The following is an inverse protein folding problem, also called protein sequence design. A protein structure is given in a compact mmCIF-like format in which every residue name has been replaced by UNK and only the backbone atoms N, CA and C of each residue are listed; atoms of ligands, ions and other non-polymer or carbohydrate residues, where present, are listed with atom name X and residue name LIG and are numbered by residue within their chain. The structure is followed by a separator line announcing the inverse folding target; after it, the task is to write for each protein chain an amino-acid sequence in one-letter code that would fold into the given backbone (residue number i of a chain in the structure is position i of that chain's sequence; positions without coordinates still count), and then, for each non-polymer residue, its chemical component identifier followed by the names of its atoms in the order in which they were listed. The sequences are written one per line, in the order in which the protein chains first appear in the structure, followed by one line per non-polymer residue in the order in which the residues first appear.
data_IF_309997547012
#
_entry.id   IF_309997547012
#
_cell.length_a   1.000
_cell.length_b   1.000
_cell.length_c   1.000
_cell.angle_alpha   90.00
_cell.angle_beta   90.00
_cell.angle_gamma   90.00
#
_symmetry.space_group_name_H-M   'P 1'
#
loop_
_entity.id
_entity.type
_entity.pdbx_description
1 polymer ?
#
# COMPACT_ATOMS: atom_id res chain seq x y z
N UNK A 1 15.49 -33.71 -0.73
CA UNK A 1 15.08 -33.01 -0.94
C UNK A 1 14.13 -31.72 -0.26
N UNK A 2 14.26 -30.67 0.05
CA UNK A 2 13.58 -30.43 0.73
C UNK A 2 13.07 -28.99 -0.17
N UNK A 3 11.92 -28.71 -0.18
CA UNK A 3 11.30 -27.68 -0.96
C UNK A 3 10.38 -26.70 -0.39
N UNK A 4 10.48 -25.24 0.10
CA UNK A 4 10.10 -24.57 0.75
C UNK A 4 8.99 -23.76 0.13
N UNK A 5 8.21 -23.06 -0.38
CA UNK A 5 7.14 -21.99 -0.68
C UNK A 5 6.31 -21.24 0.12
N UNK A 6 6.54 -20.14 0.01
CA UNK A 6 5.98 -19.00 0.74
C UNK A 6 7.13 -18.88 2.41
N UNK A 7 8.41 -19.40 2.04
CA UNK A 7 8.86 -19.23 3.73
C UNK A 7 9.69 -18.53 4.12
N UNK A 8 9.13 -17.62 5.51
CA UNK A 8 9.65 -16.66 6.15
C UNK A 8 10.48 -16.87 7.06
N UNK A 9 11.14 -15.40 7.07
CA UNK A 9 12.87 -16.05 7.69
C UNK A 9 12.24 -15.14 9.54
N UNK A 10 11.88 -16.60 10.25
CA UNK A 10 11.91 -16.09 11.44
C UNK A 10 12.06 -15.88 12.19
N UNK A 11 14.26 -16.07 12.07
CA UNK A 11 15.16 -15.43 12.94
C UNK A 11 15.36 -14.30 12.89
N UNK A 12 14.41 -12.74 11.94
CA UNK A 12 14.70 -11.94 11.51
C UNK A 12 13.56 -11.35 12.47
N UNK A 13 13.91 -10.17 13.61
CA UNK A 13 12.95 -9.45 14.38
C UNK A 13 12.14 -8.35 13.26
N UNK A 14 10.88 -8.41 14.12
CA UNK A 14 10.04 -7.86 12.93
C UNK A 14 9.74 -6.32 12.73
N UNK A 15 11.10 -5.77 13.14
CA UNK A 15 11.16 -4.40 12.31
C UNK A 15 12.15 -5.11 11.41
N UNK A 16 13.18 -5.76 11.16
CA UNK A 16 13.58 -6.09 9.84
C UNK A 16 12.84 -6.38 8.92
N UNK A 17 12.33 -7.02 9.33
CA UNK A 17 10.67 -7.49 8.09
C UNK A 17 10.14 -6.59 7.92
N UNK A 18 9.72 -6.26 8.53
CA UNK A 18 9.15 -4.64 7.98
C UNK A 18 9.91 -3.74 7.15
N UNK A 19 10.68 -3.17 7.87
CA UNK A 19 11.87 -2.09 7.05
C UNK A 19 12.07 -3.10 5.78
N UNK A 20 12.40 -4.50 4.94
CA UNK A 20 12.47 -4.97 4.22
C UNK A 20 11.00 -4.96 3.17
N UNK A 21 10.05 -4.80 3.79
CA UNK A 21 8.77 -4.88 3.16
C UNK A 21 8.71 -3.30 2.48
N UNK A 22 8.57 -2.52 3.42
CA UNK A 22 8.69 -1.25 3.37
C UNK A 22 9.57 -0.75 1.90
N UNK A 23 10.51 -1.12 1.74
CA UNK A 23 11.92 -1.55 0.93
C UNK A 23 11.06 -1.40 -0.58
N UNK A 24 10.99 -2.77 -0.53
CA UNK A 24 11.05 -2.96 -1.60
C UNK A 24 9.41 -3.24 -2.14
N UNK A 25 8.23 -2.26 -1.30
CA UNK A 25 7.03 -1.67 -1.89
C UNK A 25 7.83 -0.77 -2.59
N UNK A 26 8.30 0.30 -2.05
CA UNK A 26 9.26 1.57 -2.65
C UNK A 26 10.20 1.49 -3.87
N UNK A 27 10.96 0.21 -4.01
CA UNK A 27 11.39 -0.26 -5.10
C UNK A 27 10.61 -0.13 -6.48
N UNK A 28 9.37 -0.99 -5.88
CA UNK A 28 8.09 -1.37 -7.37
C UNK A 28 7.43 -0.20 -7.63
N UNK A 29 7.52 0.74 -6.80
CA UNK A 29 6.81 2.01 -7.04
C UNK A 29 8.35 2.37 -7.86
N UNK A 30 9.27 2.95 -7.61
CA UNK A 30 10.01 3.21 -8.45
C UNK A 30 10.07 2.61 -9.72
N UNK A 31 9.90 1.19 -10.04
CA UNK A 31 9.98 0.46 -11.20
C UNK A 31 8.73 0.54 -12.13
N UNK A 32 7.83 1.44 -11.79
CA UNK A 32 6.74 1.59 -12.12
C UNK A 32 7.25 3.28 -12.55
N UNK A 33 7.20 3.96 -12.04
CA UNK A 33 7.49 5.16 -11.76
C UNK A 33 8.86 5.17 -13.34
N UNK A 34 9.25 4.05 -13.36
CA UNK A 34 10.49 4.24 -14.68
C UNK A 34 10.26 3.66 -15.72
N UNK A 35 9.33 2.54 -15.89
CA UNK A 35 8.36 2.15 -17.04
C UNK A 35 7.63 3.07 -17.43
N UNK A 36 6.47 4.27 -16.64
CA UNK A 36 5.80 4.61 -17.34
C UNK A 36 6.11 6.04 -18.08
N UNK A 37 6.51 6.39 -17.95
CA UNK A 37 7.03 7.37 -19.11
C UNK A 37 6.79 7.41 -20.29
N UNK A 38 7.56 6.07 -20.81
CA UNK A 38 7.81 5.54 -22.19
C UNK A 38 6.81 4.74 -22.49
N UNK A 39 5.70 3.92 -21.83
CA UNK A 39 5.08 3.16 -22.49
C UNK A 39 3.44 3.63 -23.05
N UNK A 40 3.52 3.06 -23.83
CA UNK A 40 2.17 3.58 -24.71
C UNK A 40 0.76 3.28 -24.20
N UNK A 41 0.78 1.57 -22.58
CA UNK A 41 -0.59 1.37 -22.12
C UNK A 41 -0.26 2.27 -20.86
N UNK A 42 0.96 3.76 -20.93
CA UNK A 42 0.47 4.19 -19.40
C UNK A 42 -0.20 5.18 -19.44
N UNK A 43 -1.33 5.62 -18.23
CA UNK A 43 -2.07 7.09 -18.81
C UNK A 43 -0.99 7.99 -18.28
N UNK A 44 -0.04 8.16 -17.74
CA UNK A 44 1.02 9.27 -17.03
C UNK A 44 2.09 9.09 -18.08
N UNK A 45 1.84 8.81 -19.66
CA UNK A 45 3.30 8.89 -20.40
C UNK A 45 3.69 9.99 -20.47
N UNK A 46 5.15 10.49 -20.05
CA UNK A 46 5.85 12.14 -20.86
C UNK A 46 5.47 12.32 -19.22
N UNK A 47 4.83 12.23 -18.41
CA UNK A 47 4.79 13.06 -16.71
C UNK A 47 5.75 12.34 -16.23
N UNK A 48 6.52 13.14 -14.77
CA UNK A 48 7.44 12.79 -14.15
C UNK A 48 6.06 12.16 -12.61
N UNK A 49 6.08 10.48 -12.71
CA UNK A 49 4.93 10.10 -12.64
C UNK A 49 5.37 10.26 -10.52
N UNK A 50 6.65 10.19 -9.89
CA UNK A 50 6.66 9.99 -8.89
C UNK A 50 6.40 11.83 -8.42
N UNK A 51 6.90 13.02 -9.33
CA UNK A 51 6.00 14.13 -8.34
C UNK A 51 4.75 13.56 -8.41
N UNK A 52 3.75 13.70 -9.87
CA UNK A 52 2.56 13.52 -9.96
C UNK A 52 2.13 12.67 -8.97
N UNK A 53 3.05 11.64 -8.57
CA UNK A 53 1.74 10.89 -7.16
C UNK A 53 1.94 11.64 -5.71
N UNK A 54 3.61 12.21 -5.60
CA UNK A 54 3.54 13.07 -4.44
C UNK A 54 2.17 14.22 -3.96
N UNK A 55 2.47 15.01 -5.22
CA UNK A 55 0.99 16.02 -5.73
C UNK A 55 -0.29 15.48 -5.29
N UNK A 56 -0.88 14.47 -5.93
CA UNK A 56 -1.64 13.87 -5.72
C UNK A 56 -2.02 13.61 -4.51
N UNK A 57 -1.13 12.95 -3.57
CA UNK A 57 -1.29 11.91 -2.22
C UNK A 57 -1.02 13.46 -1.28
N UNK A 58 -0.61 14.32 -1.74
CA UNK A 58 -0.35 15.52 -0.49
C UNK A 58 -1.87 15.82 -0.92
N UNK A 59 -2.23 16.13 -1.74
CA UNK A 59 -3.85 16.81 -2.11
C UNK A 59 -4.87 15.79 -1.61
N UNK A 60 -4.56 15.25 -1.77
CA UNK A 60 -5.66 13.85 -0.98
C UNK A 60 -5.54 13.88 1.05
N UNK A 61 -4.43 13.92 1.20
CA UNK A 61 -4.43 14.17 2.84
C UNK A 61 -4.96 15.45 3.20
N UNK A 62 -4.61 16.64 2.51
CA UNK A 62 -5.10 17.79 2.74
C UNK A 62 -6.93 17.31 2.30
N UNK A 63 -7.40 17.30 1.68
CA UNK A 63 -8.94 17.55 1.09
C UNK A 63 -9.07 15.99 0.14
N UNK A 64 -9.54 15.20 1.16
CA UNK A 64 -10.15 13.93 1.18
C UNK A 64 -11.00 14.14 -0.61
N UNK A 65 -10.24 13.07 -1.46
CA UNK A 65 -11.89 13.06 -2.76
C UNK A 65 -12.99 12.19 -2.39
N UNK A 66 -14.07 12.70 -2.56
CA UNK A 66 -15.26 12.14 -2.52
C UNK A 66 -15.67 11.32 -3.23
N UNK A 67 -15.91 10.08 -2.79
CA UNK A 67 -16.28 8.97 -4.03
C UNK A 67 -17.59 8.88 -3.72
N UNK A 68 -18.67 8.37 -4.60
CA UNK A 68 -19.94 8.26 -4.12
C UNK A 68 -19.85 6.47 -3.83
N UNK A 69 -21.09 6.36 -2.70
CA UNK A 69 -20.94 4.83 -2.05
C UNK A 69 -19.84 3.91 -1.20
N UNK A 70 -18.72 5.08 -1.51
CA UNK A 70 -17.78 4.80 -0.37
C UNK A 70 -18.27 4.89 0.87
N UNK A 71 -17.24 4.53 1.84
CA UNK A 71 -17.49 4.24 3.64
C UNK A 71 -17.39 5.90 3.87
N UNK A 72 -16.24 6.28 3.00
CA UNK A 72 -15.31 7.33 3.73
C UNK A 72 -15.00 7.97 2.40
N UNK A 73 -14.21 9.16 2.40
CA UNK A 73 -13.89 10.06 1.27
C UNK A 73 -12.16 9.71 1.29
N UNK A 74 -11.67 9.41 -0.05
CA UNK A 74 -10.33 8.83 -0.31
C UNK A 74 -9.32 9.71 0.09
N UNK A 75 -8.23 9.11 1.52
CA UNK A 75 -7.19 10.19 1.66
C UNK A 75 -6.03 9.97 0.78
N UNK A 76 -5.08 10.42 1.29
CA UNK A 76 -3.55 10.38 0.52
C UNK A 76 -2.92 8.72 1.01
N UNK A 77 -3.63 8.05 1.91
CA UNK A 77 -3.07 7.19 2.22
C UNK A 77 -4.03 5.99 2.28
N UNK A 78 -5.41 5.88 1.25
CA UNK A 78 -5.56 5.02 0.55
C UNK A 78 -5.29 4.95 -0.82
N UNK A 79 -4.51 6.12 -1.63
CA UNK A 79 -4.11 6.10 -2.57
C UNK A 79 -2.85 5.31 -2.45
N UNK A 80 -1.91 5.72 -1.12
CA UNK A 80 -0.61 4.91 -1.41
C UNK A 80 -0.87 3.60 -0.65
N UNK A 81 -2.39 3.04 -0.22
CA UNK A 81 -2.21 1.38 -0.13
C UNK A 81 -2.85 1.15 -1.08
N UNK A 82 -4.03 1.73 -2.01
CA UNK A 82 -4.02 1.06 -3.01
C UNK A 82 -3.05 0.99 -4.22
N UNK A 83 -2.40 1.97 -4.46
CA UNK A 83 -0.96 1.99 -4.90
C UNK A 83 -0.08 0.79 -5.07
N UNK A 84 0.32 0.38 -3.91
CA UNK A 84 0.98 -0.53 -3.07
C UNK A 84 0.29 -2.22 -3.78
N UNK A 85 -1.18 -2.62 -3.88
CA UNK A 85 -1.97 -3.54 -3.86
C UNK A 85 -1.85 -3.76 -5.34
N UNK A 86 -1.57 -2.72 -6.40
CA UNK A 86 -2.22 -2.86 -7.49
C UNK A 86 -0.13 -3.11 -8.52
N UNK A 87 0.65 -2.85 -7.85
CA UNK A 87 2.11 -2.88 -8.16
C UNK A 87 2.50 -4.17 -8.10
N UNK A 88 1.96 -4.86 -7.45
CA UNK A 88 2.31 -6.39 -7.65
C UNK A 88 2.12 -7.36 -8.97
N UNK A 89 1.81 -6.58 -9.73
CA UNK A 89 1.50 -7.54 -11.14
C UNK A 89 2.47 -6.15 -12.11
N UNK A 90 2.96 -6.56 -13.34
CA UNK A 90 3.31 -5.21 -14.00
C UNK A 90 2.13 -5.78 -15.18
N UNK A 91 2.14 -6.93 -15.53
CA UNK A 91 1.30 -7.07 -16.97
C UNK A 91 -0.53 -7.23 -16.38
N UNK A 92 -1.18 -7.13 -17.13
CA UNK A 92 -3.04 -7.88 -16.88
C UNK A 92 -2.64 -9.13 -16.21
N UNK A 93 -3.05 -9.65 -15.24
CA UNK A 93 -3.44 -10.89 -14.81
C UNK A 93 -5.05 -11.36 -14.45
N UNK A 94 -4.75 -12.56 -14.35
CA UNK A 94 -6.39 -13.64 -13.61
C UNK A 94 -6.70 -13.07 -12.83
N UNK A 95 -6.23 -11.93 -11.62
CA UNK A 95 -6.38 -11.61 -10.94
C UNK A 95 -7.46 -9.88 -11.15
N UNK A 96 -7.47 -9.86 -12.14
CA UNK A 96 -7.84 -8.46 -13.00
C UNK A 96 -7.15 -8.22 -13.42
N UNK A 97 -7.38 -7.42 -14.82
CA UNK A 97 -6.73 -6.90 -15.08
C UNK A 97 -6.52 -5.50 -15.20
N UNK A 98 -7.22 -4.82 -13.97
CA UNK A 98 -7.36 -3.47 -13.68
C UNK A 98 -5.60 -3.63 -12.07
N UNK A 99 -5.32 -5.12 -11.86
CA UNK A 99 -4.42 -5.17 -10.69
C UNK A 99 -3.27 -5.15 -11.35
N UNK A 100 -2.52 -3.83 -12.35
CA UNK A 100 -1.73 -4.12 -12.99
C UNK A 100 -0.77 -2.72 -12.79
N UNK A 101 0.17 -2.42 -13.33
CA UNK A 101 1.00 -0.96 -13.92
C UNK A 101 0.36 -0.49 -14.75
N UNK A 102 -0.45 -1.00 -16.25
CA UNK A 102 -1.41 -0.66 -16.71
C UNK A 102 -2.81 0.32 -16.09
N UNK A 103 -3.12 -0.43 -15.23
CA UNK A 103 -4.28 -0.75 -14.25
C UNK A 103 -4.09 0.43 -13.27
N UNK A 104 -3.19 0.30 -12.77
CA UNK A 104 -2.66 1.67 -11.60
C UNK A 104 -2.73 2.91 -12.68
N UNK A 105 -1.81 3.08 -13.61
CA UNK A 105 -1.25 4.58 -14.62
C UNK A 105 -2.89 5.31 -14.70
N UNK A 106 -3.69 4.07 -15.17
CA UNK A 106 -5.41 4.60 -14.92
C UNK A 106 -5.99 4.86 -13.89
N UNK A 107 -5.43 4.46 -13.29
CA UNK A 107 -6.48 4.48 -11.44
C UNK A 107 -5.79 6.02 -10.77
N UNK A 108 -4.62 5.91 -11.44
CA UNK A 108 -3.73 7.02 -10.85
C UNK A 108 -4.26 8.63 -11.63
N UNK A 109 -4.60 8.89 -12.82
CA UNK A 109 -5.18 9.67 -13.36
C UNK A 109 -6.31 9.68 -13.18
N UNK A 110 -7.40 8.52 -13.33
CA UNK A 110 -8.69 9.24 -12.83
C UNK A 110 -8.67 9.68 -11.53
N UNK A 111 -7.81 9.45 -10.41
CA UNK A 111 -7.93 10.13 -9.32
C UNK A 111 -7.65 11.96 -9.31
N UNK A 112 -6.70 11.99 -10.06
CA UNK A 112 -6.53 13.55 -10.80
C UNK A 112 -7.61 14.10 -11.09
N UNK A 113 -8.20 13.50 -11.96
CA UNK A 113 -9.28 13.97 -12.45
C UNK A 113 -10.48 13.89 -11.97
N UNK A 114 -10.33 13.75 -10.40
CA UNK A 114 -11.41 14.07 -8.80
C UNK A 114 -12.05 12.66 -9.03
N UNK A 115 -12.22 11.55 -9.56
CA UNK A 115 -12.54 9.90 -9.61
C UNK A 115 -11.42 8.93 -9.00
N UNK A 116 -12.06 8.74 -7.35
CA UNK A 116 -10.50 8.10 -6.78
C UNK A 116 -11.60 6.25 -6.53
N UNK A 117 -12.18 6.26 -7.20
CA UNK A 117 -13.26 5.28 -7.19
C UNK A 117 -12.72 3.73 -6.78
N UNK A 118 -11.21 3.77 -7.58
CA UNK A 118 -9.99 2.04 -7.75
C UNK A 118 -9.03 2.40 -6.08
N UNK A 119 -9.53 3.34 -5.17
CA UNK A 119 -8.73 3.94 -3.97
C UNK A 119 -10.12 3.80 -2.95
N UNK A 120 -10.87 3.36 -3.17
CA UNK A 120 -11.91 3.66 -2.28
C UNK A 120 -12.15 3.01 -1.60
N UNK A 121 -12.45 2.68 0.28
CA UNK A 121 -13.32 1.15 0.70
C UNK A 121 -14.35 1.56 0.79
N UNK A 122 -14.57 -0.15 0.67
CA UNK A 122 -16.07 -0.26 0.10
C UNK A 122 -17.33 -0.24 1.00
N UNK A 123 -18.52 -0.80 1.28
CA UNK A 123 -19.46 0.03 2.27
C UNK A 123 -18.71 -0.90 3.41
N UNK A 124 -19.41 -0.69 4.67
CA UNK A 124 -19.36 -1.24 5.57
C UNK A 124 -20.49 -2.69 5.70
N UNK A 125 -20.12 -3.80 5.37
CA UNK A 125 -20.36 -5.01 5.91
C UNK A 125 -20.57 -5.99 4.85
N UNK A 126 -19.49 -5.77 4.15
CA UNK A 126 -18.76 -7.05 3.09
C UNK A 126 -17.97 -8.17 4.34
N UNK A 127 -18.85 -9.10 4.89
CA UNK A 127 -17.42 -9.96 6.18
C UNK A 127 -16.42 -10.52 5.45
N UNK A 128 -15.96 -9.40 6.30
CA UNK A 128 -13.93 -9.59 5.92
C UNK A 128 -14.07 -11.24 6.99
N UNK A 129 -13.82 -12.15 6.97
CA UNK A 129 -14.10 -13.07 7.34
C UNK A 129 -12.28 -13.31 7.57
N UNK A 130 -11.61 -13.19 6.54
CA UNK A 130 -10.62 -13.72 6.11
C UNK A 130 -9.70 -13.03 7.03
N UNK A 131 -9.96 -11.75 7.14
CA UNK A 131 -9.17 -10.76 7.30
C UNK A 131 -8.81 -10.82 8.96
N UNK A 132 -9.88 -11.09 9.81
CA UNK A 132 -9.53 -11.03 11.42
C UNK A 132 -8.87 -12.25 11.86
N UNK A 133 -8.93 -13.27 11.01
CA UNK A 133 -7.84 -14.91 11.16
C UNK A 133 -6.81 -14.21 10.84
N UNK A 134 -6.52 -13.20 10.00
CA UNK A 134 -4.95 -13.04 9.24
C UNK A 134 -4.29 -12.16 10.44
N UNK A 135 -4.80 -11.35 11.25
CA UNK A 135 -4.57 -10.32 12.53
C UNK A 135 -4.57 -10.79 13.60
N UNK A 136 -5.00 -12.15 13.83
CA UNK A 136 -5.27 -12.90 14.99
C UNK A 136 -3.59 -13.62 14.82
N UNK A 137 -3.28 -14.14 13.75
CA UNK A 137 -2.06 -15.13 13.25
C UNK A 137 -0.77 -13.97 13.41
N UNK A 138 -0.64 -13.39 12.83
CA UNK A 138 0.15 -12.17 12.58
C UNK A 138 0.55 -11.46 13.97
N UNK A 139 -0.14 -11.27 14.92
CA UNK A 139 -0.19 -11.06 16.60
C UNK A 139 0.38 -12.11 17.44
N UNK A 140 -0.10 -12.74 17.18
CA UNK A 140 0.68 -14.58 17.74
C UNK A 140 2.09 -14.77 16.74
N UNK A 141 1.71 -14.62 15.99
CA UNK A 141 3.31 -15.66 15.54
C UNK A 141 4.40 -14.42 15.06
N UNK A 142 4.51 -13.26 15.30
CA UNK A 142 5.29 -12.38 15.00
C UNK A 142 4.52 -11.28 16.60
N UNK A 143 5.78 -11.64 17.28
CA UNK A 143 5.81 -11.17 18.81
C UNK A 143 6.05 -9.68 18.47
N UNK A 144 4.83 -8.58 18.26
CA UNK A 144 4.79 -7.37 18.38
C UNK A 144 6.08 -6.56 18.62
N UNK A 145 6.40 -6.03 18.32
CA UNK A 145 7.93 -5.12 18.61
C UNK A 145 7.11 -3.41 18.95
N UNK A 146 5.59 -3.14 18.81
CA UNK A 146 5.02 -1.99 18.87
C UNK A 146 3.97 -2.11 19.65
N UNK A 147 3.92 -2.04 21.38
CA UNK A 147 3.23 -1.90 21.97
C UNK A 147 2.78 -0.67 22.54
N UNK A 148 3.14 0.85 22.39
CA UNK A 148 2.80 1.76 22.48
C UNK A 148 2.57 2.87 21.79
N UNK A 149 1.87 3.83 21.73
CA UNK A 149 1.46 4.82 20.67
C UNK A 149 2.82 5.65 20.09
N UNK A 150 3.65 6.02 20.52
CA UNK A 150 5.36 6.44 20.87
C UNK A 150 5.90 5.52 20.00
N UNK A 151 5.81 4.21 19.93
CA UNK A 151 6.74 3.10 19.52
C UNK A 151 6.08 3.23 17.96
N UNK A 152 4.83 3.68 17.86
CA UNK A 152 4.08 3.83 16.76
C UNK A 152 4.37 4.73 15.35
N UNK A 153 4.56 5.70 16.03
CA UNK A 153 4.81 6.86 15.69
C UNK A 153 6.42 7.01 15.30
N UNK A 154 7.37 6.25 15.90
CA UNK A 154 8.84 6.28 15.53
C UNK A 154 8.74 4.74 14.36
N UNK A 155 7.84 4.05 14.32
CA UNK A 155 7.56 3.13 13.36
C UNK A 155 6.88 4.07 11.78
N UNK A 156 6.34 4.66 11.83
CA UNK A 156 5.89 5.45 10.83
C UNK A 156 6.59 6.55 10.50
N UNK A 157 7.80 7.36 10.91
CA UNK A 157 8.99 7.68 10.85
C UNK A 157 9.76 6.96 10.12
N UNK A 158 9.96 5.59 10.65
CA UNK A 158 10.90 4.90 9.55
C UNK A 158 10.03 4.96 8.57
N UNK A 159 8.97 4.89 8.49
CA UNK A 159 8.09 4.22 7.23
C UNK A 159 8.49 5.17 5.95
N UNK A 160 8.42 6.74 6.01
CA UNK A 160 8.40 7.80 5.61
C UNK A 160 9.89 7.67 5.12
N UNK A 161 10.95 7.52 6.20
CA UNK A 161 12.60 7.71 5.36
C UNK A 161 13.08 6.74 4.97
N UNK A 162 12.17 5.45 4.83
CA UNK A 162 12.80 4.61 4.14
C UNK A 162 12.03 4.20 2.84
N UNK A 163 10.82 4.85 2.46
CA UNK A 163 9.76 4.68 1.37
C UNK A 163 9.07 6.28 1.22
N UNK A 164 9.93 7.02 0.57
CA UNK A 164 9.45 8.71 0.91
C UNK A 164 7.86 8.99 0.01
N UNK A 165 7.87 7.62 -1.59
CA UNK A 165 6.43 7.93 -1.67
C UNK A 165 5.73 7.38 -0.98
N UNK A 166 5.66 5.86 -0.80
CA UNK A 166 4.36 5.01 -0.24
C UNK A 166 4.63 5.26 1.03
N UNK A 167 5.82 6.03 2.02
CA UNK A 167 5.66 6.31 3.14
C UNK A 167 5.64 4.68 4.20
N UNK A 168 5.61 3.51 3.62
CA UNK A 168 5.53 2.14 4.41
C UNK A 168 3.69 2.09 4.48
N UNK A 169 3.30 2.26 3.28
CA UNK A 169 1.81 2.03 3.31
C UNK A 169 1.47 0.51 3.76
N UNK A 170 0.80 0.59 4.32
CA UNK A 170 0.04 -1.32 5.08
C UNK A 170 0.97 -1.77 5.55
N UNK A 171 2.35 -1.90 5.39
CA UNK A 171 3.55 -2.77 6.74
C UNK A 171 4.03 -1.83 8.69
N UNK A 172 3.39 -0.68 8.16
CA UNK A 172 3.49 0.06 9.31
C UNK A 172 1.95 -0.11 10.51
N UNK A 173 1.04 -0.39 9.42
CA UNK A 173 -0.20 0.03 10.18
C UNK A 173 -0.38 -1.56 10.35
N UNK A 174 0.01 -2.38 10.13
CA UNK A 174 -0.15 -4.08 10.72
C UNK A 174 0.23 -3.61 12.25
N UNK A 175 1.09 -2.86 12.56
CA UNK A 175 1.70 -3.09 14.05
C UNK A 175 0.45 -2.26 15.09
N UNK A 176 -0.45 -1.79 14.45
CA UNK A 176 -1.68 -0.79 14.94
C UNK A 176 -2.50 -1.76 16.03
N UNK A 177 -2.99 -3.01 14.81
CA UNK A 177 -3.60 -4.37 15.64
C UNK A 177 -3.17 -5.10 16.34
N UNK A 178 -2.03 -4.91 16.79
CA UNK A 178 -1.39 -6.06 17.50
C UNK A 178 -1.22 -4.71 19.27
N UNK A 179 -1.33 -3.41 18.98
CA UNK A 179 -1.07 -3.24 20.63
C UNK A 179 -2.54 -3.60 21.54
N UNK A 180 -1.43 -3.48 22.57
CA UNK A 180 -2.32 -4.23 23.79
C UNK A 180 -3.38 -5.83 23.12
N UNK A 181 -3.32 -6.35 22.49
CA UNK A 181 -3.41 -7.84 22.09
C UNK A 181 -2.68 -8.69 22.91
N UNK A 182 -3.75 -9.40 24.28
CA UNK A 182 -3.75 -10.10 24.73
C UNK A 182 -2.90 -11.48 24.89
#
# INVERSE_FOLDING_TARGET
AMVLDAALEHSLSEGHQVAGEIMAAEDSFNRFADWCPTQETCALRGQDVRAVFDRLVQQADQNPIQVEGALRPVSGEDIRMGTKGMLRFKEPSIFGPDKSWPGLSRALQKAIDGDASAFAVGPAGEPQYGYHGLLANACLDYAPQVHTYAEMQQRLEMGRQLAPHLQGASETWQANFCIDWP
#
